data_IF_967962230427
#
_entry.id   IF_967962230427
#
_cell.length_a   1.000
_cell.length_b   1.000
_cell.length_c   1.000
_cell.angle_alpha   90.00
_cell.angle_beta   90.00
_cell.angle_gamma   90.00
#
_symmetry.space_group_name_H-M   'P 1'
#
loop_
_entity.id
_entity.type
_entity.pdbx_description
1 polymer ?
#
# COMPACT_ATOMS: atom_id res chain seq x y z
N UNK A 1 8.92 1.84 0.63
CA UNK A 1 8.21 1.25 1.47
C UNK A 1 6.96 0.97 1.11
N UNK A 2 5.83 2.01 0.34
CA UNK A 2 4.94 1.61 -0.34
C UNK A 2 4.37 -0.12 -1.27
N UNK A 3 5.70 0.31 -2.04
CA UNK A 3 5.83 -1.25 -2.84
C UNK A 3 6.00 -2.04 -2.16
N UNK A 4 6.59 -1.94 -1.04
CA UNK A 4 6.65 -3.29 -0.54
C UNK A 4 5.17 -3.70 0.04
N UNK A 5 4.13 -3.18 0.71
CA UNK A 5 2.84 -3.17 1.35
C UNK A 5 1.92 -3.84 0.04
N UNK A 6 2.16 -3.02 -1.10
CA UNK A 6 1.89 -3.62 -2.10
C UNK A 6 2.11 -4.51 -2.65
N UNK A 7 2.98 -5.28 -2.75
CA UNK A 7 3.80 -6.52 -3.00
C UNK A 7 3.02 -7.68 -1.84
N UNK A 8 2.80 -7.47 -0.31
CA UNK A 8 2.58 -8.02 0.61
C UNK A 8 0.50 -8.11 0.38
N UNK A 9 0.25 -7.68 -0.77
CA UNK A 9 -1.03 -8.27 -0.53
C UNK A 9 -1.68 -9.59 -1.04
N UNK A 10 -2.64 -9.60 -0.68
CA UNK A 10 -3.59 -11.00 -1.51
C UNK A 10 -2.80 -11.52 -2.64
N UNK A 11 -2.04 -12.44 -3.14
CA UNK A 11 -1.74 -13.19 -4.60
C UNK A 11 -3.61 -13.15 -5.33
N UNK A 12 -3.48 -12.26 -6.50
CA UNK A 12 -4.12 -12.04 -7.44
C UNK A 12 -4.84 -10.77 -7.19
N UNK A 13 -4.98 -10.39 -5.60
CA UNK A 13 -5.58 -8.74 -5.47
C UNK A 13 -5.04 -8.12 -5.50
N UNK A 14 -3.41 -7.68 -6.14
CA UNK A 14 -2.80 -6.59 -6.46
C UNK A 14 -2.89 -6.02 -7.11
N UNK A 15 -3.39 -4.62 -6.79
CA UNK A 15 -3.59 -3.62 -8.08
C UNK A 15 -3.17 -2.65 -8.18
N UNK A 16 -3.07 -2.21 -9.78
CA UNK A 16 -2.35 -0.85 -10.08
C UNK A 16 -3.26 -0.36 -11.05
N UNK A 17 -3.57 1.05 -11.11
CA UNK A 17 -3.80 1.96 -12.44
C UNK A 17 -2.75 1.75 -13.41
N UNK A 18 -3.42 2.33 -14.85
CA UNK A 18 -2.55 1.98 -16.12
C UNK A 18 -1.29 2.94 -15.87
N UNK A 19 -0.96 4.23 -15.39
CA UNK A 19 -0.24 5.36 -15.23
C UNK A 19 0.40 5.58 -13.94
N UNK A 20 -0.16 4.44 -13.03
CA UNK A 20 0.77 4.43 -11.67
C UNK A 20 2.13 4.18 -12.12
N UNK A 21 2.70 4.55 -10.89
CA UNK A 21 4.73 4.44 -10.81
C UNK A 21 4.89 3.53 -9.19
N UNK A 22 5.78 2.61 -9.84
CA UNK A 22 5.84 1.80 -8.44
C UNK A 22 7.52 2.27 -8.36
N UNK A 23 7.94 2.47 -6.93
CA UNK A 23 9.45 2.55 -7.06
C UNK A 23 9.88 1.80 -5.71
N UNK A 24 11.10 1.41 -6.35
CA UNK A 24 11.90 0.30 -5.63
C UNK A 24 12.86 1.13 -5.26
N UNK A 25 13.42 0.46 -3.99
CA UNK A 25 14.79 1.19 -3.13
C UNK A 25 15.19 0.41 -2.33
N UNK A 26 16.35 0.72 -1.54
CA UNK A 26 17.07 0.10 -0.72
C UNK A 26 16.56 0.68 0.52
N UNK A 27 16.81 0.49 1.73
CA UNK A 27 16.50 1.35 3.12
C UNK A 27 17.59 2.56 3.29
N UNK A 28 16.79 3.48 3.56
CA UNK A 28 17.97 5.05 3.72
C UNK A 28 18.31 4.91 5.12
N UNK A 29 19.36 5.35 5.86
CA UNK A 29 19.46 6.41 6.93
C UNK A 29 21.04 6.93 7.24
N UNK A 30 20.94 7.70 7.73
CA UNK A 30 22.16 8.82 8.28
C UNK A 30 22.38 8.68 10.12
N UNK A 31 24.10 8.66 10.48
CA UNK A 31 24.21 8.54 11.43
C UNK A 31 25.55 8.97 11.68
N UNK A 32 25.54 10.21 13.31
CA UNK A 32 27.02 10.47 13.07
C UNK A 32 26.94 10.94 14.93
N UNK A 33 27.81 10.68 15.04
CA UNK A 33 28.56 10.38 16.90
C UNK A 33 29.63 9.52 17.30
N UNK A 34 29.69 9.11 18.13
CA UNK A 34 30.20 8.06 18.69
C UNK A 34 31.13 7.18 17.60
N UNK A 35 32.34 6.15 17.27
CA UNK A 35 32.60 5.21 16.65
C UNK A 35 31.05 4.18 17.28
N UNK A 36 31.34 4.07 18.18
CA UNK A 36 30.27 2.65 19.00
C UNK A 36 28.54 2.96 18.21
N UNK A 37 27.88 4.07 18.22
CA UNK A 37 27.33 4.31 17.60
C UNK A 37 26.80 4.24 16.23
N UNK A 38 27.83 4.89 15.82
CA UNK A 38 27.89 4.72 14.34
C UNK A 38 27.97 3.18 13.50
N UNK A 39 29.02 2.14 14.32
CA UNK A 39 28.79 1.04 14.41
C UNK A 39 28.00 0.20 14.45
N UNK A 40 26.71 0.26 15.55
CA UNK A 40 25.21 -0.37 15.58
C UNK A 40 24.33 0.64 15.18
N UNK A 41 24.51 1.41 14.69
CA UNK A 41 23.61 2.14 13.48
C UNK A 41 23.39 1.54 11.80
N UNK A 42 24.97 0.95 11.75
CA UNK A 42 25.20 0.60 10.67
C UNK A 42 25.04 -1.22 10.76
N UNK A 43 24.73 -1.62 11.52
CA UNK A 43 24.48 -3.28 11.78
C UNK A 43 23.33 -3.13 11.77
N UNK A 44 22.50 -2.18 12.12
CA UNK A 44 20.70 -2.22 11.96
C UNK A 44 20.06 -1.92 10.65
N UNK A 45 20.92 -1.09 9.97
CA UNK A 45 20.04 -0.57 8.56
C UNK A 45 20.88 -1.66 7.57
N UNK A 46 21.76 -2.51 8.08
CA UNK A 46 22.16 -3.78 7.25
C UNK A 46 21.02 -5.26 7.55
N UNK A 47 20.81 -5.10 8.34
CA UNK A 47 19.70 -5.94 8.87
C UNK A 47 18.45 -5.91 8.55
N UNK A 48 17.98 -4.58 8.78
CA UNK A 48 16.78 -3.98 7.74
C UNK A 48 16.88 -4.13 6.40
N UNK A 49 17.87 -3.67 5.70
CA UNK A 49 18.26 -4.48 4.75
C UNK A 49 17.40 -5.57 4.09
N UNK A 50 18.66 -6.44 5.25
CA UNK A 50 18.31 -8.29 4.40
C UNK A 50 17.11 -8.52 4.69
N UNK A 51 16.59 -8.35 5.69
CA UNK A 51 14.63 -8.35 5.98
C UNK A 51 14.07 -7.90 4.96
N UNK A 52 14.24 -6.74 4.48
CA UNK A 52 13.68 -6.25 3.15
C UNK A 52 13.76 -7.42 1.84
N UNK A 53 14.77 -7.56 1.89
CA UNK A 53 15.22 -8.54 0.41
C UNK A 53 14.46 -9.87 0.89
N UNK A 54 14.27 -10.76 2.16
CA UNK A 54 13.71 -11.40 2.07
C UNK A 54 11.81 -11.61 1.70
N UNK A 55 11.68 -10.67 2.31
CA UNK A 55 10.04 -9.82 1.78
C UNK A 55 9.50 -9.56 0.46
N UNK A 56 10.61 -9.15 -0.07
CA UNK A 56 10.68 -9.21 -1.42
C UNK A 56 10.52 -10.34 -2.13
N UNK A 57 11.68 -11.07 -1.91
CA UNK A 57 11.46 -12.56 -2.42
C UNK A 57 10.50 -13.36 -2.16
N UNK A 58 10.06 -13.34 -0.74
CA UNK A 58 8.73 -14.03 -0.44
C UNK A 58 7.41 -13.35 -1.22
N UNK A 59 7.38 -12.12 -1.45
CA UNK A 59 6.03 -11.80 -1.98
C UNK A 59 5.96 -11.29 -3.70
N UNK A 60 7.11 -11.60 -4.11
CA UNK A 60 7.75 -11.13 -5.52
C UNK A 60 8.23 -13.10 -5.90
N UNK A 61 8.46 -12.79 -7.64
CA UNK A 61 8.75 -13.74 -7.95
C UNK A 61 10.26 -13.71 -8.57
N UNK A 62 11.00 -12.59 -7.83
CA UNK A 62 12.46 -12.54 -7.54
C UNK A 62 13.22 -13.38 -6.89
N UNK A 63 14.20 -13.85 -7.28
CA UNK A 63 15.30 -14.22 -6.22
C UNK A 63 16.24 -13.01 -5.92
N UNK A 64 16.92 -13.52 -4.34
CA UNK A 64 17.35 -12.62 -3.78
C UNK A 64 18.41 -11.54 -4.49
N UNK A 65 19.49 -12.16 -5.20
CA UNK A 65 20.28 -11.44 -6.58
C UNK A 65 19.30 -10.44 -6.70
N UNK A 66 18.76 -10.99 -7.67
CA UNK A 66 17.65 -9.95 -8.25
C UNK A 66 17.10 -8.77 -7.99
N UNK A 67 16.45 -9.28 -6.58
CA UNK A 67 16.46 -8.73 -5.72
C UNK A 67 17.17 -7.20 -4.71
N UNK A 68 18.69 -7.88 -4.83
CA UNK A 68 19.66 -6.82 -4.26
C UNK A 68 19.71 -5.84 -5.30
N UNK A 69 19.66 -6.64 -6.16
CA UNK A 69 19.95 -5.18 -7.94
C UNK A 69 19.09 -4.53 -7.77
N UNK A 70 17.95 -4.80 -8.04
CA UNK A 70 16.86 -3.66 -8.05
C UNK A 70 16.22 -2.78 -7.30
N UNK A 71 16.93 -2.96 -5.94
CA UNK A 71 16.43 -2.33 -4.44
C UNK A 71 18.03 -1.02 -4.68
N UNK A 72 19.25 -1.66 -5.04
CA UNK A 72 20.51 -0.69 -5.23
C UNK A 72 20.24 0.27 -5.44
N UNK A 73 19.69 1.02 -6.30
CA UNK A 73 18.82 2.44 -6.59
C UNK A 73 17.73 2.50 -6.68
N UNK A 74 17.44 3.78 -6.60
CA UNK A 74 16.04 4.19 -7.36
C UNK A 74 15.22 3.58 -8.36
N UNK A 75 14.40 2.22 -8.45
CA UNK A 75 14.14 1.85 -9.54
C UNK A 75 12.52 1.82 -9.73
N UNK A 76 12.60 2.81 -10.70
CA UNK A 76 10.72 3.02 -11.21
C UNK A 76 10.43 2.18 -12.49
N UNK A 77 9.39 1.60 -12.11
CA UNK A 77 8.66 0.56 -12.59
C UNK A 77 7.49 1.09 -13.38
N UNK A 78 7.00 1.02 -14.48
CA UNK A 78 5.70 0.64 -14.75
C UNK A 78 4.31 -0.03 -14.52
N UNK A 79 3.49 -0.21 -14.22
CA UNK A 79 2.57 -1.14 -13.84
C UNK A 79 2.93 -2.52 -14.53
N UNK A 80 3.13 -2.60 -15.92
CA UNK A 80 3.67 -3.66 -16.60
C UNK A 80 4.46 -3.99 -15.97
N UNK A 81 5.70 -3.67 -15.58
CA UNK A 81 7.42 -4.16 -15.50
C UNK A 81 6.71 -4.52 -13.72
N UNK A 82 5.91 -3.64 -12.88
CA UNK A 82 5.48 -4.30 -11.36
C UNK A 82 5.08 -5.44 -11.79
N UNK A 83 4.04 -6.07 -12.46
CA UNK A 83 3.25 -7.26 -12.58
C UNK A 83 4.36 -8.00 -13.22
N UNK A 84 5.16 -7.87 -14.26
CA UNK A 84 6.27 -8.76 -14.59
C UNK A 84 7.12 -9.77 -13.04
N UNK A 85 7.48 -8.15 -12.37
CA UNK A 85 8.10 -8.68 -10.87
C UNK A 85 7.12 -9.31 -9.91
N UNK A 86 5.78 -9.34 -10.25
CA UNK A 86 5.37 -9.87 -9.27
C UNK A 86 4.78 -9.14 -8.10
N UNK A 87 5.29 -7.62 -8.09
CA UNK A 87 4.67 -6.75 -7.15
C UNK A 87 3.12 -6.41 -7.16
N UNK A 88 2.78 -6.63 -8.59
CA UNK A 88 1.10 -6.64 -9.00
C UNK A 88 0.79 -7.78 -9.46
N UNK A 89 -0.63 -7.82 -9.66
CA UNK A 89 -1.01 -9.16 -10.23
C UNK A 89 -2.16 -8.40 -11.26
N UNK A 90 -2.60 -7.18 -11.33
CA UNK A 90 -3.67 -6.63 -12.08
C UNK A 90 -3.40 -5.30 -12.34
N UNK A 91 -3.22 -4.70 -13.83
CA UNK A 91 -3.49 -3.50 -14.67
C UNK A 91 -4.62 -3.18 -14.46
N UNK A 92 -5.49 -2.28 -13.48
CA UNK A 92 -6.90 -1.93 -13.38
C UNK A 92 -7.14 -1.07 -14.53
N UNK A 93 -8.47 -0.70 -15.04
CA UNK A 93 -8.94 0.36 -15.21
C UNK A 93 -9.73 1.17 -14.15
N UNK A 94 -10.00 2.46 -14.10
CA UNK A 94 -10.98 3.21 -13.18
C UNK A 94 -12.47 2.06 -13.61
N UNK A 95 -13.20 1.15 -12.49
CA UNK A 95 -14.41 0.89 -13.01
C UNK A 95 -15.67 1.98 -12.58
N UNK A 96 -16.05 2.15 -13.20
CA UNK A 96 -17.67 2.72 -13.35
C UNK A 96 -18.33 1.99 -11.89
N UNK A 97 -18.92 2.62 -11.21
CA UNK A 97 -19.77 1.91 -10.02
C UNK A 97 -20.96 1.49 -11.03
N UNK A 98 -21.45 0.12 -10.61
CA UNK A 98 -22.27 -0.59 -11.27
C UNK A 98 -23.29 -0.30 -10.89
N UNK A 99 -23.45 0.40 -9.95
CA UNK A 99 -24.96 1.35 -9.06
C UNK A 99 -24.39 2.79 -8.64
N UNK A 100 -25.52 3.60 -8.83
CA UNK A 100 -24.54 4.99 -7.91
C UNK A 100 -24.50 4.55 -6.22
N UNK A 101 -23.61 5.79 -5.89
CA UNK A 101 -23.50 5.72 -4.54
C UNK A 101 -24.73 5.60 -3.83
N UNK A 102 -25.38 6.22 -3.57
CA UNK A 102 -26.78 6.46 -2.87
C UNK A 102 -27.58 5.04 -2.48
N UNK A 103 -27.57 3.69 -3.74
CA UNK A 103 -27.74 2.29 -3.73
C UNK A 103 -27.02 1.37 -2.93
N UNK A 104 -25.84 2.05 -2.93
CA UNK A 104 -24.33 1.19 -2.20
C UNK A 104 -24.65 1.35 -0.61
N UNK A 105 -25.23 2.43 -0.14
CA UNK A 105 -25.49 2.63 1.31
C UNK A 105 -26.75 1.74 1.81
N UNK A 106 -27.47 1.12 0.95
CA UNK A 106 -28.68 0.67 1.61
C UNK A 106 -28.74 -0.55 1.96
N UNK A 107 -28.91 -0.27 3.62
CA UNK A 107 -28.62 -1.88 4.81
C UNK A 107 -28.68 -2.96 4.32
N UNK A 108 -29.54 -2.63 3.52
CA UNK A 108 -30.14 -4.48 2.99
C UNK A 108 -29.62 -5.24 2.40
N UNK A 109 -27.63 -4.99 1.99
CA UNK A 109 -27.21 -5.53 0.93
C UNK A 109 -25.82 -6.01 1.55
N UNK A 110 -25.68 -5.41 2.98
CA UNK A 110 -24.18 -5.92 3.80
C UNK A 110 -24.80 -7.25 4.57
N UNK A 111 -24.00 -7.86 3.91
CA UNK A 111 -23.63 -9.66 4.71
C UNK A 111 -22.33 -9.43 4.94
N UNK A 112 -22.17 -8.44 5.52
CA UNK A 112 -20.89 -8.41 6.72
C UNK A 112 -21.06 -8.75 8.31
N UNK A 113 -19.95 -9.72 8.94
CA UNK A 113 -20.28 -10.35 10.02
C UNK A 113 -20.04 -8.75 11.31
N UNK A 114 -21.07 -8.52 11.37
CA UNK A 114 -21.56 -7.90 13.18
C UNK A 114 -20.62 -6.66 13.45
N UNK A 115 -19.18 -6.51 12.90
CA UNK A 115 -18.48 -5.09 13.66
C UNK A 115 -18.59 -3.89 13.11
N UNK A 116 -19.13 -4.10 12.02
CA UNK A 116 -18.97 -2.85 11.26
C UNK A 116 -20.65 -1.98 11.67
N UNK A 117 -21.05 -2.21 12.14
CA UNK A 117 -23.05 -1.39 12.37
C UNK A 117 -22.27 0.23 13.08
N UNK A 118 -21.72 -0.10 14.43
CA UNK A 118 -20.95 1.53 15.13
C UNK A 118 -20.39 2.38 14.14
N UNK A 119 -19.45 1.92 13.31
CA UNK A 119 -18.98 2.53 12.72
C UNK A 119 -19.25 3.33 11.14
N UNK A 120 -20.56 2.36 10.94
CA UNK A 120 -21.22 3.17 9.78
C UNK A 120 -22.48 4.15 10.23
N UNK A 121 -22.49 3.69 11.44
CA UNK A 121 -23.83 4.87 12.82
C UNK A 121 -22.95 6.19 12.47
N UNK A 122 -21.78 5.88 13.49
CA UNK A 122 -20.30 7.28 13.22
C UNK A 122 -20.52 7.77 11.87
N UNK A 123 -20.37 7.49 10.98
CA UNK A 123 -20.36 8.15 9.31
C UNK A 123 -21.60 8.56 9.30
N UNK A 124 -22.77 8.14 9.41
CA UNK A 124 -23.99 8.60 8.86
C UNK A 124 -24.48 9.94 10.10
N UNK A 125 -24.19 9.83 11.11
CA UNK A 125 -24.33 10.76 12.02
C UNK A 125 -23.22 12.34 11.66
N UNK A 126 -21.77 11.57 11.43
CA UNK A 126 -20.90 12.96 10.85
C UNK A 126 -21.42 13.71 9.58
N UNK A 127 -22.32 12.95 8.61
CA UNK A 127 -22.60 13.47 7.52
C UNK A 127 -23.72 14.18 8.08
N UNK A 128 -24.90 14.19 8.62
CA UNK A 128 -25.78 14.68 9.17
C UNK A 128 -25.57 15.71 9.72
N UNK A 129 -24.91 15.93 10.29
CA UNK A 129 -24.20 17.24 11.12
C UNK A 129 -23.27 17.92 10.31
N UNK A 130 -22.77 17.67 9.06
CA UNK A 130 -22.11 18.47 8.37
C UNK A 130 -23.10 18.52 7.44
N UNK A 131 -24.48 18.08 7.15
CA UNK A 131 -25.70 18.49 6.20
C UNK A 131 -26.58 19.74 6.81
N UNK A 132 -26.43 19.54 8.08
CA UNK A 132 -27.23 20.79 8.80
C UNK A 132 -26.52 21.81 9.30
N UNK A 133 -25.19 21.06 9.15
CA UNK A 133 -24.12 22.90 9.14
C UNK A 133 -24.55 23.54 8.20
N UNK A 134 -24.81 23.32 6.30
CA UNK A 134 -25.18 23.93 5.32
C UNK A 134 -26.13 25.12 4.82
N UNK A 135 -27.51 24.27 6.26
CA UNK A 135 -28.45 25.13 6.17
C UNK A 135 -28.41 26.35 7.24
N UNK A 136 -27.41 26.49 7.84
CA UNK A 136 -27.24 27.72 9.37
C UNK A 136 -26.37 28.65 8.61
N UNK A 137 -25.90 28.32 6.97
CA UNK A 137 -24.65 29.41 6.71
C UNK A 137 -25.44 29.94 5.74
N UNK A 138 -26.38 30.21 5.49
CA UNK A 138 -27.27 31.68 4.30
C UNK A 138 -27.69 32.67 5.08
#
# INVERSE_FOLDING_TARGET
MASLLLAAGTPGMRHSLPHSRVMLHQPSGGVSGQATDIFIHTQEILKIREMLYELYVKHTKLNKDQVAEHLERDKFLSPDLAKEYGIIDVTSKPQKLKKPIEELTDAKTINTPTIAKPILESIKNLFLLLSGLKEIAT
#
